data_IF_524572375720
#
_entry.id   IF_524572375720
#
_cell.length_a   1.000
_cell.length_b   1.000
_cell.length_c   1.000
_cell.angle_alpha   90.00
_cell.angle_beta   90.00
_cell.angle_gamma   90.00
#
_symmetry.space_group_name_H-M   'P 1'
#
loop_
_entity.id
_entity.type
_entity.pdbx_description
1 polymer ?
#
# COMPACT_ATOMS: atom_id res chain seq x y z
N UNK A 1 -11.00 -15.44 5.82
CA UNK A 1 -9.64 -14.88 5.45
C UNK A 1 -9.69 -14.99 3.48
N UNK A 2 -10.36 -15.94 2.66
CA UNK A 2 -10.47 -15.85 1.56
C UNK A 2 -10.33 -14.87 0.36
N UNK A 3 -11.43 -13.72 0.82
CA UNK A 3 -11.09 -12.23 0.15
C UNK A 3 -9.54 -11.60 0.81
N UNK A 4 -9.50 -11.92 2.30
CA UNK A 4 -8.05 -11.35 2.22
C UNK A 4 -6.91 -11.46 1.45
N UNK A 5 -6.62 -12.96 1.38
CA UNK A 5 -6.21 -13.73 0.58
C UNK A 5 -6.04 -13.66 -0.78
N UNK A 6 -7.18 -13.55 -1.54
CA UNK A 6 -6.89 -12.97 -2.93
C UNK A 6 -7.29 -11.74 -3.09
N UNK A 7 -7.06 -10.32 -2.11
CA UNK A 7 -6.84 -8.97 -2.24
C UNK A 7 -5.64 -8.72 -2.10
N UNK A 8 -4.51 -9.73 -1.50
CA UNK A 8 -3.36 -9.68 -1.86
C UNK A 8 -2.52 -10.09 -2.68
N UNK A 9 -3.39 -11.44 -3.39
CA UNK A 9 -2.88 -11.65 -4.58
C UNK A 9 -3.13 -10.62 -5.51
N UNK A 10 -4.00 -9.82 -5.36
CA UNK A 10 -4.51 -8.61 -6.77
C UNK A 10 -2.82 -7.59 -6.49
N UNK A 11 -2.87 -7.68 -5.38
CA UNK A 11 -2.37 -6.30 -4.75
C UNK A 11 -0.85 -6.76 -5.67
N UNK A 12 -0.08 -5.10 -6.22
CA UNK A 12 0.91 -5.42 -6.77
C UNK A 12 2.04 -4.98 -5.59
N UNK A 13 3.02 -6.40 -5.66
CA UNK A 13 3.84 -6.85 -5.11
C UNK A 13 5.21 -7.15 -6.02
N UNK A 14 6.20 -6.14 -5.72
CA UNK A 14 7.50 -6.55 -6.41
C UNK A 14 8.33 -6.42 -5.44
N UNK A 15 9.75 -7.56 -5.41
CA UNK A 15 10.54 -7.46 -4.64
C UNK A 15 11.90 -5.84 -5.10
N UNK A 16 12.04 -5.25 -4.37
CA UNK A 16 13.22 -4.27 -4.25
C UNK A 16 14.44 -4.86 -3.66
N UNK A 17 15.67 -4.52 -4.01
CA UNK A 17 16.98 -4.85 -3.55
C UNK A 17 17.39 -4.41 -2.36
N UNK A 18 16.19 -3.30 -1.38
CA UNK A 18 16.33 -2.71 -0.65
C UNK A 18 15.57 -3.96 0.71
N UNK A 19 14.41 -4.55 -0.27
CA UNK A 19 13.48 -5.72 0.42
C UNK A 19 12.76 -6.72 -0.25
N UNK A 20 12.98 -7.53 -0.19
CA UNK A 20 12.52 -8.90 -0.78
C UNK A 20 10.76 -8.77 -0.41
N UNK A 21 10.14 -7.78 0.22
CA UNK A 21 9.18 -7.87 0.35
C UNK A 21 8.08 -6.54 0.97
N UNK A 22 8.95 -5.56 -0.26
CA UNK A 22 8.38 -4.31 -0.14
C UNK A 22 7.05 -4.32 -0.89
N UNK A 23 5.96 -3.98 -0.76
CA UNK A 23 4.49 -3.23 -1.16
C UNK A 23 5.11 -2.25 -1.57
N UNK A 24 4.84 -2.27 -3.39
CA UNK A 24 4.89 -1.39 -3.71
C UNK A 24 3.80 -0.61 -4.45
N UNK A 25 2.27 -0.76 -3.64
CA UNK A 25 1.05 -0.16 -3.50
C UNK A 25 0.80 0.23 -2.10
N UNK A 26 0.14 1.18 -1.62
CA UNK A 26 -0.66 1.20 -0.36
C UNK A 26 -2.05 0.58 -0.62
N UNK A 27 -2.15 -0.57 0.86
CA UNK A 27 -3.39 -1.09 0.69
C UNK A 27 -4.41 -1.04 1.89
N UNK A 28 -5.64 -0.57 1.68
CA UNK A 28 -6.98 -0.57 2.30
C UNK A 28 -8.17 -1.80 2.41
N UNK A 29 -8.44 -2.09 3.43
CA UNK A 29 -8.98 -3.10 4.39
C UNK A 29 -9.85 -2.03 4.90
N UNK A 30 -11.40 -1.84 4.36
CA UNK A 30 -12.11 -1.72 5.68
C UNK A 30 -13.25 -2.79 6.06
N UNK A 31 -13.15 -2.88 7.01
CA UNK A 31 -14.28 -4.07 8.37
C UNK A 31 -15.40 -2.76 8.69
N UNK A 32 -16.78 -3.26 8.06
CA UNK A 32 -17.54 -2.36 8.26
C UNK A 32 -18.42 -3.37 9.59
N UNK A 33 -19.29 -2.84 10.60
CA UNK A 33 -20.02 -3.45 11.14
C UNK A 33 -21.41 -2.82 11.00
N UNK A 34 -22.10 -3.97 10.63
CA UNK A 34 -23.73 -3.44 10.69
C UNK A 34 -24.24 -3.47 11.21
N UNK A 35 -25.11 -2.81 12.24
CA UNK A 35 -26.31 -3.02 13.08
C UNK A 35 -27.69 -2.96 12.46
N UNK A 36 -28.70 -4.18 12.78
CA UNK A 36 -29.99 -3.74 12.05
C UNK A 36 -29.73 -3.19 10.96
N UNK A 37 -28.84 -4.26 9.55
CA UNK A 37 -28.65 -3.48 8.58
C UNK A 37 -28.58 -2.22 8.06
N UNK A 38 -27.81 -1.13 9.12
CA UNK A 38 -27.10 0.09 9.18
C UNK A 38 -26.07 -0.10 9.31
N UNK A 39 -25.51 1.10 8.63
CA UNK A 39 -23.44 1.29 9.23
C UNK A 39 -23.85 1.80 10.23
N UNK A 40 -23.08 0.63 11.50
CA UNK A 40 -22.75 0.89 12.63
C UNK A 40 -21.20 1.36 13.09
N UNK A 41 -20.16 1.05 12.61
CA UNK A 41 -18.98 1.42 12.67
C UNK A 41 -17.58 1.28 11.75
N UNK A 42 -17.09 1.71 11.61
CA UNK A 42 -15.98 0.99 10.21
C UNK A 42 -14.55 0.90 11.19
N UNK A 43 -14.07 0.31 10.89
CA UNK A 43 -12.16 0.06 10.56
C UNK A 43 -11.33 -0.16 9.53
N UNK A 44 -10.79 0.99 9.41
CA UNK A 44 -9.41 0.72 8.67
C UNK A 44 -8.40 0.08 9.08
N UNK A 45 -7.93 -0.70 8.22
CA UNK A 45 -6.47 -1.61 8.43
C UNK A 45 -5.92 -0.99 7.01
N UNK A 46 -4.94 -0.59 7.41
CA UNK A 46 -3.93 0.88 6.25
C UNK A 46 -2.46 0.37 6.40
N UNK A 47 -2.13 -0.27 4.64
CA UNK A 47 -0.53 -1.07 4.98
C UNK A 47 -0.10 -0.09 3.98
N UNK A 48 0.83 0.80 3.81
CA UNK A 48 1.34 1.58 3.41
C UNK A 48 2.74 1.40 2.84
N UNK A 49 2.96 1.52 1.57
CA UNK A 49 4.30 1.63 1.01
C UNK A 49 5.41 2.18 1.82
N UNK A 50 6.68 1.53 1.09
CA UNK A 50 7.87 2.06 1.73
C UNK A 50 8.10 3.49 1.05
N UNK A 51 8.97 4.18 1.99
CA UNK A 51 9.08 6.00 1.41
C UNK A 51 10.53 5.55 1.62
N UNK A 52 11.09 4.56 0.65
CA UNK A 52 12.54 4.50 0.43
C UNK A 52 12.89 5.94 -0.84
N UNK A 53 14.03 6.41 -0.56
CA UNK A 53 14.68 7.28 -1.04
C UNK A 53 15.18 6.73 -2.71
N UNK A 54 14.65 7.48 -3.51
CA UNK A 54 15.71 7.30 -5.31
C UNK A 54 17.08 6.84 -5.02
N UNK A 55 17.63 8.05 -4.33
CA UNK A 55 18.96 8.07 -4.36
C UNK A 55 19.74 6.15 -3.82
N UNK A 56 19.11 5.87 -2.47
CA UNK A 56 18.99 4.56 -2.25
C UNK A 56 18.81 3.26 -3.31
N UNK A 57 18.40 3.45 -4.12
CA UNK A 57 17.69 2.55 -5.12
C UNK A 57 18.42 2.43 -6.72
N UNK A 58 18.24 1.47 -6.86
CA UNK A 58 18.69 1.37 -8.97
C UNK A 58 17.86 1.22 -9.66
N UNK A 59 17.03 2.25 -9.15
CA UNK A 59 15.66 2.68 -9.77
C UNK A 59 15.31 3.15 -10.78
N UNK A 60 15.30 2.66 -12.23
CA UNK A 60 15.25 3.50 -13.45
C UNK A 60 14.02 3.16 -14.00
N UNK A 61 13.26 4.22 -14.71
CA UNK A 61 12.68 4.41 -15.96
C UNK A 61 11.18 4.26 -15.47
N UNK A 62 10.18 2.87 -15.53
CA UNK A 62 9.01 3.06 -14.77
C UNK A 62 9.17 2.61 -13.63
N UNK A 63 10.18 2.16 -12.50
CA UNK A 63 10.51 1.78 -11.26
C UNK A 63 10.66 3.38 -10.62
N UNK A 64 11.15 4.16 -11.16
CA UNK A 64 11.46 5.62 -11.07
C UNK A 64 10.51 6.53 -10.80
N UNK A 65 9.50 6.48 -11.96
CA UNK A 65 8.05 6.56 -11.74
C UNK A 65 7.04 6.75 -10.96
N UNK A 66 7.49 5.30 -10.56
CA UNK A 66 6.67 4.20 -9.54
C UNK A 66 6.82 5.05 -8.01
N UNK A 67 8.07 4.61 -7.56
CA UNK A 67 8.41 5.23 -6.58
C UNK A 67 8.48 6.84 -6.11
N UNK A 68 8.28 7.60 -7.61
CA UNK A 68 7.90 9.07 -7.04
C UNK A 68 6.62 9.56 -6.37
N UNK A 69 6.10 8.08 -7.27
CA UNK A 69 4.47 8.54 -6.90
C UNK A 69 3.99 8.03 -5.22
N UNK A 70 4.72 7.05 -5.05
CA UNK A 70 4.68 6.25 -3.57
C UNK A 70 5.41 7.78 -2.82
N UNK A 71 6.74 8.26 -2.79
CA UNK A 71 6.72 9.41 -1.93
C UNK A 71 5.91 10.19 -2.13
N UNK A 72 5.37 10.68 -3.02
CA UNK A 72 4.25 12.20 -3.07
C UNK A 72 3.10 11.82 -2.53
N UNK A 73 2.64 10.47 -2.35
CA UNK A 73 1.43 10.21 -1.90
C UNK A 73 1.88 10.86 -0.35
N UNK A 74 3.22 10.15 0.06
CA UNK A 74 3.96 9.43 1.48
C UNK A 74 3.87 11.50 1.82
N UNK A 75 4.45 12.14 1.38
CA UNK A 75 4.45 13.14 1.72
C UNK A 75 3.40 13.97 1.56
N UNK A 76 2.55 14.06 1.25
CA UNK A 76 0.64 14.59 1.64
C UNK A 76 0.54 14.05 2.33
N UNK A 77 0.67 12.64 3.07
CA UNK A 77 0.06 12.25 4.23
C UNK A 77 1.13 13.30 5.31
N UNK A 78 2.16 13.15 5.54
CA UNK A 78 2.93 14.16 5.99
C UNK A 78 2.55 15.59 6.49
N UNK A 79 2.33 16.32 5.99
CA UNK A 79 1.86 17.57 5.76
C UNK A 79 0.25 18.01 5.70
#
# INVERSE_FOLDING_TARGET
MQILQEGNLRRTQEATEANKTSSRSHALLQVQILKNNRPHSKLFLIDLAGSERASNTNNRGQRLKEGAAINRSLLALGN
#
